data_IF_964022125732
#
_entry.id   IF_964022125732
#
_cell.length_a   1.000
_cell.length_b   1.000
_cell.length_c   1.000
_cell.angle_alpha   90.00
_cell.angle_beta   90.00
_cell.angle_gamma   90.00
#
_symmetry.space_group_name_H-M   'P 1'
#
loop_
_entity.id
_entity.type
_entity.pdbx_description
1 polymer ?
#
# COMPACT_ATOMS: atom_id res chain seq x y z
N UNK A 1 22.37 13.31 -6.13
CA UNK A 1 22.69 11.66 -6.64
C UNK A 1 22.57 11.76 -4.41
N UNK A 2 23.11 12.66 -3.66
CA UNK A 2 23.15 12.25 -2.10
C UNK A 2 21.59 12.49 -1.68
N UNK A 3 21.11 14.06 -1.83
CA UNK A 3 19.92 14.12 -1.51
C UNK A 3 18.49 13.34 -2.39
N UNK A 4 18.57 12.02 -3.59
CA UNK A 4 17.89 11.63 -3.56
C UNK A 4 17.55 10.18 -2.76
N UNK A 5 19.13 9.85 -2.20
CA UNK A 5 18.68 8.79 -1.24
C UNK A 5 18.43 8.95 -0.44
N UNK A 6 18.34 10.34 0.37
CA UNK A 6 17.87 11.03 1.88
C UNK A 6 16.20 10.65 1.40
N UNK A 7 15.66 11.16 0.39
CA UNK A 7 14.39 11.32 -0.35
C UNK A 7 13.79 9.70 0.05
N UNK A 8 14.43 8.87 -0.27
CA UNK A 8 14.08 7.21 -0.50
C UNK A 8 14.02 6.80 1.06
N UNK A 9 15.13 7.28 2.09
CA UNK A 9 15.07 6.79 3.16
C UNK A 9 13.58 7.43 4.05
N UNK A 10 13.69 8.49 3.75
CA UNK A 10 12.28 9.43 4.15
C UNK A 10 11.52 8.45 3.68
N UNK A 11 10.74 8.13 2.05
CA UNK A 11 9.56 7.30 1.84
C UNK A 11 9.68 6.29 3.22
N UNK A 12 10.76 5.31 2.41
CA UNK A 12 10.73 4.19 3.09
C UNK A 12 10.53 3.87 4.55
N UNK A 13 11.06 5.42 5.31
CA UNK A 13 11.06 5.06 6.89
C UNK A 13 9.58 5.63 7.71
N UNK A 14 9.04 6.45 6.59
CA UNK A 14 7.71 6.73 7.36
C UNK A 14 6.51 5.88 7.27
N UNK A 15 6.25 6.23 8.53
CA UNK A 15 4.83 5.89 9.33
C UNK A 15 3.90 6.21 9.93
N UNK A 16 3.01 5.73 10.49
CA UNK A 16 2.00 5.81 11.04
C UNK A 16 1.44 5.42 11.91
N UNK A 17 1.09 6.43 12.76
CA UNK A 17 0.10 5.93 14.19
C UNK A 17 -1.21 5.73 14.12
N UNK A 18 -1.32 4.45 14.14
CA UNK A 18 -2.29 3.49 14.73
C UNK A 18 -2.95 2.79 15.52
N UNK A 19 -4.35 3.07 16.04
CA UNK A 19 -4.63 2.87 17.38
C UNK A 19 -5.45 1.83 16.41
N UNK A 20 -5.69 0.54 16.92
CA UNK A 20 -6.63 -0.36 16.99
C UNK A 20 -7.36 -0.92 17.77
N UNK A 21 -8.69 -1.08 17.47
CA UNK A 21 -9.73 -1.54 18.70
C UNK A 21 -10.85 -3.02 18.02
N UNK A 22 -10.71 -3.55 18.61
CA UNK A 22 -11.94 -4.47 18.41
C UNK A 22 -13.13 -4.41 18.68
N UNK A 23 -14.03 -4.06 17.45
CA UNK A 23 -15.58 -3.66 17.14
C UNK A 23 -16.12 -4.65 18.40
N UNK A 24 -17.16 -3.65 19.11
CA UNK A 24 -17.80 -3.88 20.48
C UNK A 24 -18.70 -5.20 20.17
N UNK A 25 -19.50 -5.70 19.39
CA UNK A 25 -19.88 -7.14 18.79
C UNK A 25 -18.81 -8.03 19.17
N UNK A 26 -17.71 -8.13 18.88
CA UNK A 26 -17.16 -9.28 18.69
C UNK A 26 -16.12 -9.35 19.84
N UNK A 27 -16.60 -8.93 20.73
CA UNK A 27 -16.26 -9.12 22.26
C UNK A 27 -16.93 -10.10 22.69
N UNK A 28 -16.16 -11.18 23.00
CA UNK A 28 -16.44 -12.07 24.52
C UNK A 28 -16.34 -12.09 25.56
N UNK A 29 -16.80 -11.91 26.19
CA UNK A 29 -16.39 -11.93 27.88
C UNK A 29 -16.83 -10.46 28.36
N UNK A 30 -16.70 -10.39 29.88
CA UNK A 30 -16.62 -9.09 30.51
C UNK A 30 -15.98 -8.26 30.09
N UNK A 31 -14.25 -8.44 30.12
CA UNK A 31 -13.61 -7.42 29.93
C UNK A 31 -13.23 -6.90 28.56
N UNK A 32 -13.21 -5.83 28.53
CA UNK A 32 -13.60 -4.96 26.97
C UNK A 32 -11.77 -4.90 26.91
N UNK A 33 -11.33 -5.44 25.78
CA UNK A 33 -9.61 -5.05 25.36
C UNK A 33 -9.63 -4.10 25.41
N UNK A 34 -8.63 -3.52 26.16
CA UNK A 34 -7.64 -2.16 25.53
C UNK A 34 -7.23 -2.34 24.04
N UNK A 35 -6.97 -1.49 23.79
CA UNK A 35 -6.86 -0.73 22.34
C UNK A 35 -5.26 -1.03 22.49
N UNK A 36 -5.10 -1.10 20.66
CA UNK A 36 -2.92 -1.28 20.59
C UNK A 36 -3.02 -0.60 19.90
N UNK A 37 -1.80 -0.47 20.08
CA UNK A 37 -1.30 1.17 19.50
C UNK A 37 -0.32 0.87 18.63
N UNK A 38 0.10 0.69 17.20
CA UNK A 38 1.52 0.43 16.87
C UNK A 38 1.83 1.67 15.68
N UNK A 39 3.05 2.01 15.22
CA UNK A 39 3.83 2.82 13.93
C UNK A 39 3.91 1.71 13.14
N UNK A 40 2.97 1.67 12.29
CA UNK A 40 2.85 0.67 10.86
C UNK A 40 3.68 1.70 9.79
N UNK A 41 4.65 1.08 8.80
CA UNK A 41 5.31 1.65 7.83
C UNK A 41 4.26 1.77 6.50
N UNK A 42 4.27 2.62 5.87
CA UNK A 42 3.26 3.35 4.85
C UNK A 42 3.63 2.18 3.75
N UNK A 43 4.95 2.07 3.59
CA UNK A 43 4.79 1.20 2.36
C UNK A 43 4.74 -0.05 2.61
N UNK A 44 4.63 -0.74 3.78
CA UNK A 44 3.95 -2.39 3.67
C UNK A 44 2.57 -2.28 3.60
N UNK A 45 2.09 -3.86 3.90
CA UNK A 45 0.95 -4.10 3.90
C UNK A 45 0.10 -4.61 5.19
N UNK A 46 -1.44 -4.03 5.57
CA UNK A 46 -1.50 -4.51 6.76
C UNK A 46 -1.22 -5.83 7.28
N UNK A 47 -1.65 -7.08 6.52
CA UNK A 47 -1.39 -8.49 6.86
C UNK A 47 -0.21 -8.78 6.95
N UNK A 48 1.07 -8.00 6.97
CA UNK A 48 2.43 -8.16 7.52
C UNK A 48 2.38 -7.46 8.67
N UNK A 49 1.78 -6.92 9.29
CA UNK A 49 2.34 -5.96 10.48
C UNK A 49 1.32 -6.31 11.62
N UNK A 50 0.54 -6.57 11.22
CA UNK A 50 -1.03 -7.33 12.22
C UNK A 50 -1.22 -8.76 12.99
N UNK A 51 0.26 -9.40 12.55
CA UNK A 51 0.38 -10.22 13.73
C UNK A 51 0.36 -10.21 15.24
N UNK A 52 1.36 -9.67 16.01
CA UNK A 52 1.15 -8.79 17.58
C UNK A 52 -0.42 -8.30 17.66
N UNK A 53 -1.19 -7.49 16.67
CA UNK A 53 -2.70 -6.79 16.75
C UNK A 53 -3.59 -7.96 16.89
N UNK A 54 -3.51 -8.92 15.50
CA UNK A 54 -4.80 -10.21 15.50
C UNK A 54 -4.30 -11.14 17.41
N UNK A 55 -2.91 -11.43 17.48
CA UNK A 55 -2.51 -11.81 18.45
C UNK A 55 -3.19 -11.36 19.75
N UNK A 56 -2.88 -10.11 20.13
CA UNK A 56 -3.96 -9.73 21.37
C UNK A 56 -4.91 -9.39 21.24
N UNK A 57 -6.14 -8.88 20.07
CA UNK A 57 -7.50 -9.19 20.42
C UNK A 57 -8.29 -10.90 20.03
N UNK A 58 -7.09 -11.91 19.83
CA UNK A 58 -8.07 -13.05 19.79
C UNK A 58 -8.35 -13.65 20.91
N UNK A 59 -7.61 -13.66 21.73
CA UNK A 59 -8.15 -14.14 23.31
C UNK A 59 -9.57 -13.32 24.07
N UNK A 60 -10.27 -12.40 23.12
CA UNK A 60 -11.24 -11.90 23.66
C UNK A 60 -12.20 -12.02 22.74
N UNK A 61 -12.41 -12.79 21.74
CA UNK A 61 -13.03 -13.36 20.61
C UNK A 61 -13.46 -14.39 21.09
N UNK A 62 -15.12 -14.90 19.99
CA UNK A 62 -15.55 -15.76 20.42
C UNK A 62 -14.82 -17.22 20.18
N UNK A 63 -14.15 -18.30 20.76
CA UNK A 63 -13.19 -19.13 20.45
C UNK A 63 -14.02 -20.26 18.85
N UNK A 64 -15.44 -19.91 18.33
CA UNK A 64 -15.62 -20.81 17.62
C UNK A 64 -15.46 -19.25 15.97
N UNK A 65 -15.39 -18.42 16.42
CA UNK A 65 -14.91 -16.99 15.15
C UNK A 65 -13.12 -17.14 15.46
N UNK A 66 -12.36 -17.48 16.46
CA UNK A 66 -11.11 -17.21 16.26
C UNK A 66 -10.60 -17.82 15.08
N UNK A 67 -10.89 -18.54 14.48
CA UNK A 67 -10.46 -19.27 13.07
C UNK A 67 -10.72 -18.42 12.22
N UNK A 68 -11.40 -17.57 12.33
CA UNK A 68 -11.64 -16.38 10.87
C UNK A 68 -10.89 -16.08 10.77
N UNK A 69 -10.71 -15.10 9.20
CA UNK A 69 -10.09 -13.70 8.60
C UNK A 69 -10.52 -12.86 9.59
N UNK A 70 -9.28 -12.50 10.14
CA UNK A 70 -9.49 -11.15 10.72
C UNK A 70 -9.31 -9.74 9.22
N UNK A 71 -10.61 -9.36 8.99
CA UNK A 71 -10.45 -7.96 8.25
C UNK A 71 -10.43 -6.58 9.18
N UNK A 72 -9.86 -5.54 8.60
CA UNK A 72 -10.02 -3.75 9.01
C UNK A 72 -11.12 -3.03 8.54
N UNK A 73 -11.43 -2.09 9.29
CA UNK A 73 -12.24 -1.45 8.64
C UNK A 73 -11.49 -0.02 9.40
N UNK A 74 -12.53 1.29 8.36
CA UNK A 74 -12.15 2.61 9.25
C UNK A 74 -13.64 3.34 8.70
N UNK A 75 -14.25 4.24 9.93
CA UNK A 75 -15.79 4.76 9.25
C UNK A 75 -16.82 3.87 8.52
N UNK A 76 -16.77 2.65 8.85
CA UNK A 76 -17.95 1.36 8.55
C UNK A 76 -17.10 1.67 6.72
N UNK A 77 -16.03 1.62 6.21
CA UNK A 77 -15.32 1.14 5.18
C UNK A 77 -14.45 0.32 5.21
N UNK A 78 -14.69 -0.92 4.89
CA UNK A 78 -13.73 -2.28 4.60
C UNK A 78 -12.06 -1.94 4.37
N UNK A 79 -11.22 -2.04 4.55
CA UNK A 79 -9.91 -1.65 4.42
C UNK A 79 -9.45 -2.76 3.00
N UNK A 80 -9.16 -2.62 2.23
CA UNK A 80 -8.38 -2.83 0.90
C UNK A 80 -7.03 -3.69 1.09
N UNK A 81 -6.54 -5.21 2.13
CA UNK A 81 -5.39 -5.36 2.71
C UNK A 81 -4.38 -5.08 1.53
N UNK A 82 -4.58 -5.31 -0.06
CA UNK A 82 -3.91 -5.53 -0.78
C UNK A 82 -3.25 -4.51 -1.49
N UNK A 83 -3.67 -3.24 -0.76
CA UNK A 83 -3.23 -1.28 -1.25
C UNK A 83 -2.08 -1.23 -0.29
N UNK A 84 -0.73 -0.60 -0.39
CA UNK A 84 -0.16 0.30 0.58
C UNK A 84 -0.98 0.62 1.76
N UNK A 85 -0.38 0.38 2.88
CA UNK A 85 -1.27 1.30 4.04
C UNK A 85 -1.08 2.38 4.02
N UNK A 86 -0.30 3.40 3.24
CA UNK A 86 0.14 4.79 2.97
C UNK A 86 -1.34 5.24 2.28
N UNK A 87 -0.82 4.29 0.88
CA UNK A 87 -2.22 4.36 0.16
C UNK A 87 -3.30 4.99 0.95
N UNK A 88 -4.01 3.76 1.31
CA UNK A 88 -4.94 3.67 1.83
C UNK A 88 -5.29 4.75 3.28
N UNK A 89 -4.33 4.96 3.69
CA UNK A 89 -4.48 6.17 4.75
C UNK A 89 -4.56 7.44 3.97
N UNK A 90 -3.63 7.55 3.03
CA UNK A 90 -3.73 9.00 1.83
C UNK A 90 -5.31 8.76 1.51
N UNK A 91 -6.12 8.03 1.47
CA UNK A 91 -6.96 8.44 -0.07
C UNK A 91 -7.91 8.46 1.26
N UNK A 92 -8.44 7.94 2.37
CA UNK A 92 -9.26 8.09 3.39
C UNK A 92 -9.18 9.37 4.16
N UNK A 93 -8.03 9.92 4.48
CA UNK A 93 -8.00 11.20 4.97
C UNK A 93 -7.56 12.76 4.06
N UNK A 94 -7.33 12.66 2.54
CA UNK A 94 -7.03 13.68 1.77
C UNK A 94 -7.81 14.42 1.98
N UNK A 95 -8.79 14.69 2.20
CA UNK A 95 -10.47 15.43 2.15
C UNK A 95 -10.89 16.08 3.33
N UNK A 96 -10.06 15.15 4.82
CA UNK A 96 -10.45 15.35 5.96
C UNK A 96 -9.32 16.39 6.70
N UNK A 97 -9.70 17.66 6.75
CA UNK A 97 -8.60 18.65 7.34
C UNK A 97 -8.53 18.43 8.74
N UNK A 98 -9.09 17.37 9.05
CA UNK A 98 -8.48 16.67 10.81
C UNK A 98 -8.83 15.34 10.73
N UNK A 99 -7.51 14.87 10.38
CA UNK A 99 -7.42 13.37 10.87
C UNK A 99 -7.23 13.06 12.69
N UNK A 100 -8.12 12.84 13.17
CA UNK A 100 -7.46 12.64 14.56
C UNK A 100 -6.71 11.51 14.30
N UNK A 101 -5.19 11.85 15.01
CA UNK A 101 -4.50 10.52 15.14
C UNK A 101 -4.19 10.14 16.25
N UNK A 102 -4.04 9.46 16.63
CA UNK A 102 -3.66 8.22 15.64
C UNK A 102 -4.83 7.57 15.64
N UNK A 103 -4.98 6.97 14.08
CA UNK A 103 -5.92 6.60 12.92
C UNK A 103 -6.48 5.31 13.55
N UNK A 104 -7.94 5.21 14.19
CA UNK A 104 -8.64 4.58 14.81
C UNK A 104 -9.10 2.80 13.17
N UNK A 105 -8.62 2.73 13.79
CA UNK A 105 -8.84 1.24 13.16
C UNK A 105 -9.63 0.01 13.78
N UNK A 106 -11.01 -0.39 13.15
CA UNK A 106 -12.18 -1.36 13.73
C UNK A 106 -10.97 -2.68 13.44
N UNK A 107 -10.82 -3.82 14.37
CA UNK A 107 -10.85 -5.14 13.74
C UNK A 107 -12.01 -6.03 13.71
N UNK A 108 -12.24 -7.04 13.06
CA UNK A 108 -13.72 -7.76 12.63
C UNK A 108 -13.09 -9.19 12.60
N UNK A 109 -13.52 -10.42 13.27
CA UNK A 109 -13.08 -11.52 12.94
C UNK A 109 -14.35 -12.33 11.71
N UNK A 110 -15.75 -11.79 12.36
CA UNK A 110 -17.21 -12.41 11.69
C UNK A 110 -17.43 -11.41 10.60
N UNK A 111 -18.27 -11.86 9.72
CA UNK A 111 -18.79 -11.02 8.53
C UNK A 111 -18.42 -10.47 7.39
N UNK A 112 -17.12 -11.24 7.47
CA UNK A 112 -16.04 -10.75 6.03
C UNK A 112 -16.33 -10.29 5.04
N UNK A 113 -16.34 -9.20 4.67
CA UNK A 113 -17.30 -9.02 3.71
C UNK A 113 -17.06 -8.82 2.39
N UNK A 114 -17.05 -9.89 1.39
CA UNK A 114 -16.92 -10.97 0.09
C UNK A 114 -17.28 -9.45 -1.01
N UNK A 115 -18.32 -8.67 -0.63
CA UNK A 115 -18.55 -8.00 -1.76
C UNK A 115 -17.42 -7.14 -1.71
N UNK A 116 -16.75 -6.53 -0.96
CA UNK A 116 -15.82 -5.13 -1.13
C UNK A 116 -14.31 -5.51 -1.09
N UNK A 117 -14.17 -6.83 -0.20
CA UNK A 117 -12.82 -7.58 -0.20
C UNK A 117 -12.18 -8.89 -0.89
N UNK A 118 -10.95 -8.84 -0.98
CA UNK A 118 -10.15 -9.97 -1.78
C UNK A 118 -9.82 -10.50 0.02
N UNK A 119 -10.35 -11.75 -0.03
CA UNK A 119 -9.67 -12.84 0.78
C UNK A 119 -7.91 -12.69 0.92
N UNK A 120 -7.42 -12.53 1.66
CA UNK A 120 -5.98 -12.88 2.17
C UNK A 120 -5.72 -14.27 2.60
N UNK A 121 -5.77 -15.11 2.24
CA UNK A 121 -5.32 -16.76 2.56
C UNK A 121 -4.37 -16.89 3.00
N UNK A 122 -2.38 -15.74 2.98
CA UNK A 122 -1.69 -16.45 3.75
C UNK A 122 -0.64 -15.78 3.55
N UNK A 123 0.59 -15.65 3.87
CA UNK A 123 1.41 -14.98 4.19
C UNK A 123 1.71 -14.54 2.23
N UNK A 124 1.50 -15.52 1.81
CA UNK A 124 2.35 -16.03 0.39
C UNK A 124 1.54 -15.21 -0.74
N UNK A 125 -0.21 -14.67 0.09
CA UNK A 125 -0.99 -14.05 -1.05
C UNK A 125 -0.48 -12.49 -1.04
N UNK A 126 0.53 -11.92 -0.12
CA UNK A 126 1.07 -10.86 -0.19
C UNK A 126 1.91 -10.74 -0.35
N UNK A 127 3.10 -11.71 -0.66
CA UNK A 127 3.62 -11.75 -1.47
C UNK A 127 3.37 -11.94 -2.87
N UNK A 128 2.61 -13.09 -3.51
CA UNK A 128 2.30 -12.75 -5.12
C UNK A 128 1.65 -11.40 -5.42
N UNK A 129 0.90 -10.93 -4.77
CA UNK A 129 0.38 -9.74 -5.18
C UNK A 129 1.65 -8.45 -5.28
N UNK A 130 2.63 -8.26 -4.41
CA UNK A 130 3.53 -7.55 -4.37
C UNK A 130 4.39 -7.45 -5.42
N UNK A 131 4.57 -8.95 -5.39
CA UNK A 131 5.41 -9.64 -7.19
C UNK A 131 4.61 -9.47 -7.90
N UNK A 132 2.96 -9.52 -8.58
CA UNK A 132 2.39 -9.44 -9.36
C UNK A 132 2.81 -7.86 -9.87
N UNK A 133 2.33 -6.46 -9.14
CA UNK A 133 2.93 -5.22 -8.99
C UNK A 133 4.47 -5.24 -9.36
N UNK A 134 5.41 -5.61 -8.90
CA UNK A 134 6.63 -5.48 -9.54
C UNK A 134 6.81 -5.77 -11.16
N UNK A 135 6.56 -6.92 -11.51
CA UNK A 135 5.98 -7.54 -12.51
C UNK A 135 5.53 -6.65 -14.02
N UNK A 136 4.40 -6.36 -13.11
CA UNK A 136 3.64 -5.10 -13.88
C UNK A 136 4.19 -3.77 -14.38
N UNK A 137 4.89 -3.04 -13.55
CA UNK A 137 5.61 -1.95 -13.29
C UNK A 137 6.89 -2.03 -14.51
N UNK A 138 7.34 -3.12 -13.76
CA UNK A 138 8.37 -3.74 -15.15
C UNK A 138 7.74 -3.94 -16.43
N UNK A 139 7.17 -4.66 -16.86
CA UNK A 139 6.34 -4.21 -18.47
C UNK A 139 6.13 -3.25 -18.74
N UNK A 140 5.94 -1.98 -18.18
CA UNK A 140 5.27 -1.15 -18.19
C UNK A 140 6.69 -0.04 -18.67
N UNK A 141 8.02 -0.33 -17.80
CA UNK A 141 9.15 0.27 -17.54
C UNK A 141 10.05 0.04 -18.64
N UNK A 142 10.19 -1.44 -19.18
CA UNK A 142 11.20 -2.08 -19.74
C UNK A 142 10.82 -3.41 -20.01
N UNK A 143 9.15 -3.19 -20.78
CA UNK A 143 8.81 -4.72 -21.30
C UNK A 143 9.10 -5.91 -20.77
N UNK A 144 9.45 -6.02 -19.57
CA UNK A 144 9.43 -6.99 -18.35
C UNK A 144 11.43 -7.74 -18.61
N UNK A 145 12.02 -6.64 -19.42
CA UNK A 145 13.56 -7.21 -19.41
C UNK A 145 13.94 -7.23 -18.79
N UNK A 146 13.90 -6.37 -17.47
CA UNK A 146 14.52 -6.17 -16.47
C UNK A 146 14.61 -7.20 -15.33
N UNK A 147 13.15 -7.19 -14.89
CA UNK A 147 12.38 -8.39 -14.16
C UNK A 147 12.93 -9.80 -14.53
N UNK A 148 12.43 -9.85 -15.57
CA UNK A 148 12.83 -11.20 -16.26
C UNK A 148 14.12 -12.25 -16.06
N UNK A 149 15.43 -11.40 -16.18
CA UNK A 149 16.53 -11.38 -16.11
C UNK A 149 16.92 -11.81 -14.59
N UNK A 150 16.24 -11.01 -13.64
CA UNK A 150 16.88 -11.32 -12.45
C UNK A 150 16.39 -12.94 -11.84
N UNK A 151 17.43 -13.26 -11.05
CA UNK A 151 17.30 -14.45 -10.50
C UNK A 151 16.12 -14.64 -9.12
N UNK A 152 16.29 -16.21 -8.51
CA UNK A 152 14.81 -16.32 -7.92
C UNK A 152 15.42 -15.82 -6.54
N UNK A 153 16.45 -15.46 -6.38
CA UNK A 153 16.93 -15.06 -5.24
C UNK A 153 17.01 -13.16 -4.96
N UNK A 154 16.65 -12.90 -6.37
CA UNK A 154 16.58 -11.29 -6.08
C UNK A 154 15.34 -10.50 -5.62
N UNK A 155 14.71 -11.78 -6.60
CA UNK A 155 13.33 -11.57 -6.09
C UNK A 155 12.90 -12.08 -4.85
N UNK A 156 13.45 -13.09 -4.51
CA UNK A 156 13.27 -12.89 -3.06
C UNK A 156 14.00 -11.96 -1.74
N UNK A 157 15.57 -11.73 -2.45
CA UNK A 157 15.56 -10.13 -1.52
C UNK A 157 14.66 -9.05 -1.08
N UNK A 158 13.65 -8.94 -2.78
CA UNK A 158 12.55 -7.94 -2.84
C UNK A 158 12.17 -7.66 -1.42
N UNK A 159 11.64 -9.07 -1.73
CA UNK A 159 10.31 -9.30 -0.77
C UNK A 159 10.67 -9.39 0.78
N UNK A 160 12.00 -10.21 1.07
CA UNK A 160 12.44 -10.30 2.61
C UNK A 160 13.15 -8.44 2.51
N UNK A 161 13.54 -8.09 1.77
CA UNK A 161 13.59 -6.43 2.16
C UNK A 161 12.42 -5.42 2.83
N UNK A 162 11.02 -5.78 1.74
CA UNK A 162 10.31 -4.96 2.18
C UNK A 162 9.42 -5.39 3.66
N UNK A 163 9.39 -7.13 3.77
CA UNK A 163 9.37 -8.00 4.88
C UNK A 163 9.30 -7.47 6.71
N UNK A 164 11.14 -7.29 6.29
CA UNK A 164 12.15 -6.82 7.46
C UNK A 164 12.21 -5.89 7.68
N UNK A 165 11.57 -4.54 7.29
CA UNK A 165 11.57 -3.24 7.16
C UNK A 165 13.31 -2.73 6.68
N UNK A 166 13.92 -3.45 5.60
CA UNK A 166 15.49 -3.64 4.95
C UNK A 166 15.71 -2.72 3.84
N UNK A 167 15.95 -1.40 4.10
CA UNK A 167 15.94 -0.39 3.15
C UNK A 167 17.15 -1.29 1.98
N UNK A 168 18.28 -1.18 2.17
CA UNK A 168 19.53 -1.46 2.08
C UNK A 168 19.15 -2.71 1.12
N UNK A 169 18.81 -3.59 1.77
CA UNK A 169 18.45 -5.39 1.41
C UNK A 169 17.57 -4.43 -0.12
N UNK A 170 16.40 -4.39 0.17
CA UNK A 170 15.03 -3.84 -1.13
C UNK A 170 15.38 -3.13 -1.98
N UNK A 171 16.92 -1.89 -1.56
CA UNK A 171 17.28 -1.18 -2.77
C UNK A 171 18.57 -1.65 -3.68
N UNK A 172 19.36 -2.75 -2.85
CA UNK A 172 20.51 -3.18 -3.85
C UNK A 172 19.75 -4.36 -5.21
N UNK A 173 18.65 -4.66 -4.83
CA UNK A 173 17.80 -5.08 -6.22
C UNK A 173 17.04 -4.13 -6.94
N UNK A 174 16.13 -3.45 -6.48
CA UNK A 174 15.24 -2.27 -6.53
C UNK A 174 15.71 -1.23 -7.63
N UNK A 175 17.32 -1.17 -7.34
CA UNK A 175 17.79 0.08 -8.25
C UNK A 175 18.36 -0.47 -9.17
N UNK A 176 18.14 -1.97 -10.08
CA UNK A 176 18.10 -2.30 -11.25
C UNK A 176 16.84 -1.98 -12.33
N UNK A 177 15.75 -2.15 -11.49
CA UNK A 177 14.53 -1.35 -11.62
C UNK A 177 14.35 -0.51 -12.17
N UNK A 178 15.11 0.49 -11.69
CA UNK A 178 15.28 2.23 -11.66
C UNK A 178 16.01 2.60 -12.62
N UNK A 179 16.87 1.86 -13.56
CA UNK A 179 17.66 2.08 -14.25
C UNK A 179 16.80 1.74 -15.46
N UNK A 180 17.09 3.26 -16.88
CA UNK A 180 16.37 2.93 -17.82
C UNK A 180 17.33 2.06 -19.02
N UNK A 181 16.57 0.64 -19.90
CA UNK A 181 17.38 0.17 -20.03
C UNK A 181 17.65 1.12 -21.77
N UNK A 182 17.20 1.69 -22.13
CA UNK A 182 17.41 2.33 -23.64
C UNK A 182 17.13 4.15 -23.41
N UNK A 183 18.25 4.71 -23.78
CA UNK A 183 18.26 5.98 -23.32
C UNK A 183 17.98 6.71 -21.91
N UNK A 184 17.42 7.55 -21.73
CA UNK A 184 17.69 8.83 -20.40
C UNK A 184 16.38 8.30 -19.71
N UNK A 185 15.13 7.74 -20.27
CA UNK A 185 13.96 7.32 -19.67
C UNK A 185 13.20 6.29 -19.88
N UNK A 186 12.13 5.84 -19.30
CA UNK A 186 11.42 4.61 -19.28
C UNK A 186 10.64 4.79 -19.97
N UNK A 187 9.85 3.70 -20.73
CA UNK A 187 9.03 3.27 -21.45
C UNK A 187 7.71 4.00 -21.48
N UNK A 188 6.94 3.80 -19.94
CA UNK A 188 5.95 4.22 -19.19
C UNK A 188 6.32 4.38 -18.06
N UNK A 189 5.97 5.21 -17.42
CA UNK A 189 5.55 5.47 -16.10
C UNK A 189 4.36 4.63 -15.64
N UNK A 190 4.67 3.45 -14.38
CA UNK A 190 3.63 3.08 -13.82
C UNK A 190 3.08 4.22 -12.84
N UNK A 191 1.61 4.14 -12.95
CA UNK A 191 1.48 5.34 -11.80
C UNK A 191 -0.15 4.24 -11.67
N UNK A 192 -0.96 4.34 -10.53
CA UNK A 192 -2.53 4.29 -10.21
C UNK A 192 -2.78 5.72 -10.09
N UNK A 193 -3.91 5.96 -10.60
CA UNK A 193 -4.70 6.87 -9.90
C UNK A 193 -6.00 6.12 -9.05
N UNK A 194 -6.33 7.08 -7.75
CA UNK A 194 -7.39 6.61 -7.11
C UNK A 194 -7.89 7.52 -6.34
N UNK A 195 -9.31 8.22 -6.57
CA UNK A 195 -10.49 9.02 -6.46
C UNK A 195 -10.78 8.98 -5.10
N UNK A 196 -10.77 9.53 -4.10
CA UNK A 196 -12.13 9.73 -2.45
C UNK A 196 -13.29 9.19 -2.96
N UNK A 197 -13.84 8.30 -2.70
CA UNK A 197 -15.20 7.73 -2.92
C UNK A 197 -15.39 6.95 -3.94
N UNK A 198 -14.40 6.90 -4.68
CA UNK A 198 -14.20 5.56 -5.82
C UNK A 198 -13.70 4.27 -5.30
N UNK A 199 -14.61 3.46 -5.97
CA UNK A 199 -13.96 2.13 -5.37
C UNK A 199 -13.06 1.42 -6.07
N UNK A 200 -12.65 2.16 -7.51
CA UNK A 200 -12.08 1.49 -8.65
C UNK A 200 -10.80 2.56 -8.79
N UNK A 201 -9.81 2.13 -8.81
CA UNK A 201 -8.62 2.14 -9.19
C UNK A 201 -7.86 2.55 -10.76
N UNK A 202 -7.60 3.65 -11.04
CA UNK A 202 -7.14 3.90 -12.86
C UNK A 202 -6.14 3.75 -13.07
N UNK A 203 -5.75 3.28 -14.38
CA UNK A 203 -4.36 2.75 -14.94
C UNK A 203 -4.57 3.56 -16.42
N UNK A 204 -3.34 4.40 -16.35
CA UNK A 204 -3.06 4.71 -18.09
C UNK A 204 -1.79 4.57 -18.47
N UNK A 205 -1.68 4.47 -19.71
CA UNK A 205 -0.17 4.30 -20.37
C UNK A 205 0.80 6.33 -20.40
N UNK A 206 1.34 6.47 -19.21
CA UNK A 206 1.45 7.39 -19.43
C UNK A 206 3.26 7.41 -19.86
N UNK A 207 3.55 8.25 -20.94
CA UNK A 207 5.09 8.61 -21.67
C UNK A 207 5.46 9.42 -20.12
N UNK A 208 6.99 9.38 -19.92
CA UNK A 208 7.86 10.22 -19.33
C UNK A 208 7.80 11.46 -20.27
N UNK A 209 8.57 11.36 -21.43
CA UNK A 209 8.35 12.86 -22.60
C UNK A 209 7.12 13.28 -23.64
N UNK A 210 6.68 13.98 -23.69
CA UNK A 210 5.55 14.03 -24.28
C UNK A 210 6.67 14.43 -25.83
N UNK A 211 5.51 14.52 -26.69
CA UNK A 211 5.84 14.35 -28.22
C UNK A 211 6.61 15.54 -28.62
N UNK A 212 6.89 17.01 -27.58
CA UNK A 212 7.83 17.81 -28.53
C UNK A 212 8.68 17.73 -27.51
N UNK A 213 9.10 16.36 -27.17
CA UNK A 213 10.52 16.36 -26.28
C UNK A 213 10.76 16.99 -24.94
N UNK A 214 9.80 17.31 -24.28
CA UNK A 214 9.64 17.83 -22.95
C UNK A 214 9.29 16.92 -22.04
N UNK A 215 10.07 16.70 -20.72
CA UNK A 215 9.32 16.15 -19.42
C UNK A 215 7.94 16.65 -19.26
N UNK A 216 7.02 15.35 -19.02
CA UNK A 216 5.90 15.35 -18.40
C UNK A 216 5.16 15.53 -16.84
N UNK A 217 5.07 16.64 -16.38
CA UNK A 217 4.67 17.49 -15.31
C UNK A 217 3.61 16.35 -14.79
N UNK A 218 3.70 16.30 -13.31
CA UNK A 218 2.64 15.65 -12.47
C UNK A 218 1.20 16.71 -12.92
N UNK A 219 1.55 18.26 -12.94
CA UNK A 219 0.28 18.85 -13.39
C UNK A 219 -0.58 18.51 -14.52
N UNK A 220 0.25 18.25 -15.79
CA UNK A 220 0.23 17.92 -16.73
C UNK A 220 -1.12 16.71 -17.17
N UNK A 221 -0.32 15.86 -16.18
CA UNK A 221 -0.70 14.25 -16.13
C UNK A 221 -1.98 14.54 -15.30
N UNK A 222 -2.45 15.25 -14.49
CA UNK A 222 -3.54 15.54 -13.52
C UNK A 222 -4.54 16.68 -14.36
N UNK A 223 -4.03 17.39 -15.58
CA UNK A 223 -5.05 18.25 -16.65
C UNK A 223 -5.54 17.68 -17.80
N UNK A 224 -4.50 16.45 -17.91
CA UNK A 224 -4.82 15.20 -19.07
C UNK A 224 -5.63 14.54 -18.39
N UNK A 225 -6.04 13.72 -17.29
CA UNK A 225 -6.64 12.75 -17.21
C UNK A 225 -8.00 12.72 -16.14
N UNK A 226 -7.83 14.06 -15.37
CA UNK A 226 -8.88 14.51 -14.35
C UNK A 226 -8.67 16.16 -14.87
N UNK A 227 -9.21 16.78 -15.60
CA UNK A 227 -9.50 17.77 -15.87
C UNK A 227 -10.17 19.09 -15.33
N UNK A 228 -11.09 18.00 -14.37
CA UNK A 228 -12.09 18.23 -13.41
C UNK A 228 -11.53 19.14 -12.19
N UNK A 229 -10.80 18.59 -12.21
CA UNK A 229 -9.36 18.69 -10.78
C UNK A 229 -8.55 19.79 -10.86
N UNK A 230 -8.43 20.34 -11.68
CA UNK A 230 -7.24 21.47 -12.04
C UNK A 230 -8.05 22.60 -11.32
N UNK A 231 -9.05 22.82 -11.32
CA UNK A 231 -9.94 23.80 -10.41
C UNK A 231 -9.76 23.99 -9.23
N UNK A 232 -9.16 22.56 -8.17
CA UNK A 232 -9.12 22.91 -6.98
C UNK A 232 -8.11 23.94 -6.98
N UNK A 233 -7.43 25.13 -6.78
CA UNK A 233 -6.28 25.59 -6.20
C UNK A 233 -6.22 24.93 -4.30
N UNK A 234 -4.53 24.46 -4.46
CA UNK A 234 -4.26 23.65 -3.55
C UNK A 234 -4.25 25.24 -1.96
N UNK A 235 -5.28 25.75 -1.47
CA UNK A 235 -5.53 26.60 -0.59
C UNK A 235 -5.46 26.31 0.56
#
# INVERSE_FOLDING_TARGET
>A
MANDTEILHYLWNGKLAVCFQLDEQEIHGIQNPEPFYLMVPRMSYFPLVCDKVKKHFLKHVDPEKQELEMWLEYKDIPLKWNYPIGVIYDLFTIDNKQVDLPWKITIHFDNFPEDKLIRCSCRDAVESNFMSSMKEADMLKHRSQVFATMQRHQHSQLWTGLLNDKFDQFWSENKKLMEPTEGNYFKHIPIHFYQSGSTSMTQTLVKPISDDGNQITLGELIKLHYPSMDNRKFD
#
